data_IF_513998515899
#
_entry.id   IF_513998515899
#
_cell.length_a   1.000
_cell.length_b   1.000
_cell.length_c   1.000
_cell.angle_alpha   90.00
_cell.angle_beta   90.00
_cell.angle_gamma   90.00
#
_symmetry.space_group_name_H-M   'P 1'
#
loop_
_entity.id
_entity.type
_entity.pdbx_description
1 polymer ?
#
# COMPACT_ATOMS: atom_id res chain seq x y z
N UNK A 1 16.77 33.29 22.32
CA UNK A 1 16.50 31.80 22.38
C UNK A 1 16.91 31.23 20.91
N UNK A 2 17.87 30.73 20.17
CA UNK A 2 18.20 30.50 19.41
C UNK A 2 17.90 29.43 18.56
N UNK A 3 17.36 29.08 17.94
CA UNK A 3 16.62 27.79 17.58
C UNK A 3 18.18 26.96 17.27
N UNK A 4 18.04 25.57 17.29
CA UNK A 4 19.19 24.70 17.50
C UNK A 4 18.81 23.68 16.16
N UNK A 5 17.59 22.95 16.31
CA UNK A 5 17.12 21.96 15.26
C UNK A 5 15.26 22.45 15.13
N UNK A 6 15.24 21.30 14.39
CA UNK A 6 13.76 21.38 13.85
C UNK A 6 13.90 20.16 13.25
N UNK A 7 13.06 19.16 14.22
CA UNK A 7 12.69 17.43 13.66
C UNK A 7 10.99 17.22 13.06
N UNK A 8 10.73 16.85 11.92
CA UNK A 8 9.50 16.50 11.57
C UNK A 8 8.93 15.09 11.65
N UNK A 9 8.33 14.62 11.71
CA UNK A 9 8.10 13.35 11.79
C UNK A 9 6.43 13.43 10.84
N UNK A 10 6.36 13.23 9.75
CA UNK A 10 5.06 13.33 8.98
C UNK A 10 4.61 12.21 8.00
N UNK A 11 3.30 11.77 8.11
CA UNK A 11 2.87 10.82 7.55
C UNK A 11 2.60 10.84 6.51
N UNK A 12 2.03 9.89 5.08
CA UNK A 12 1.84 10.24 4.46
C UNK A 12 0.32 11.26 4.13
N UNK A 13 0.04 11.90 3.14
CA UNK A 13 -1.36 12.65 2.93
C UNK A 13 -2.32 11.90 2.93
N UNK A 14 -3.34 12.14 2.27
CA UNK A 14 -4.69 11.93 2.32
C UNK A 14 -4.45 10.89 1.13
N UNK A 15 -5.53 9.63 1.44
CA UNK A 15 -5.58 8.63 0.37
C UNK A 15 -6.71 7.34 0.40
N UNK A 16 -6.52 7.01 -0.45
CA UNK A 16 -7.72 6.10 -0.59
C UNK A 16 -8.06 4.96 0.73
N UNK A 17 -8.69 4.39 0.85
CA UNK A 17 -8.72 3.08 2.32
C UNK A 17 -8.08 2.31 1.54
N UNK A 18 -7.19 1.18 2.00
CA UNK A 18 -7.33 0.37 1.64
C UNK A 18 -7.78 -0.82 1.99
N UNK A 19 -7.88 -1.52 0.92
CA UNK A 19 -9.66 -2.55 0.98
C UNK A 19 -7.95 -4.22 1.04
N UNK A 20 -8.90 -4.88 1.98
CA UNK A 20 -8.37 -6.43 1.72
C UNK A 20 -9.61 -7.28 1.82
N UNK A 21 -9.01 -8.59 1.12
CA UNK A 21 -10.21 -9.57 0.92
C UNK A 21 -9.27 -10.71 1.59
N UNK A 22 -10.36 -11.94 1.97
CA UNK A 22 -9.04 -13.18 2.46
C UNK A 22 -10.28 -14.26 2.22
N UNK A 23 -9.62 -15.20 1.52
CA UNK A 23 -10.38 -16.38 1.09
C UNK A 23 -9.50 -17.73 1.50
N UNK A 24 -9.37 -19.27 1.70
CA UNK A 24 -9.09 -20.36 2.09
C UNK A 24 -9.17 -20.88 0.63
N UNK A 25 -8.04 -20.80 0.01
CA UNK A 25 -8.17 -22.03 -1.26
C UNK A 25 -7.40 -23.44 -1.41
N UNK A 26 -8.19 -24.40 -1.70
CA UNK A 26 -7.70 -25.79 -1.49
C UNK A 26 -7.36 -25.94 -3.19
N UNK A 27 -8.14 -25.24 -4.00
CA UNK A 27 -7.79 -25.63 -5.18
C UNK A 27 -6.22 -26.22 -6.02
N UNK A 28 -5.76 -27.07 -6.39
CA UNK A 28 -4.31 -27.60 -7.46
C UNK A 28 -3.64 -26.58 -8.04
N UNK A 29 -4.37 -25.93 -8.40
CA UNK A 29 -4.23 -24.73 -9.68
C UNK A 29 -3.45 -23.33 -8.56
N UNK A 30 -3.53 -23.48 -7.86
CA UNK A 30 -3.00 -22.27 -6.73
C UNK A 30 -1.65 -22.99 -5.98
N UNK A 31 -2.04 -24.25 -5.81
CA UNK A 31 -0.93 -24.84 -5.29
C UNK A 31 0.30 -24.77 -6.28
N UNK A 32 0.12 -25.32 -7.61
CA UNK A 32 0.78 -24.91 -8.87
C UNK A 32 1.39 -23.59 -9.01
N UNK A 33 0.67 -22.65 -8.55
CA UNK A 33 1.32 -21.17 -8.46
C UNK A 33 2.00 -20.68 -7.82
N UNK A 34 1.67 -21.30 -6.68
CA UNK A 34 2.67 -21.34 -5.19
C UNK A 34 4.03 -21.84 -5.48
N UNK A 35 4.07 -22.96 -6.12
CA UNK A 35 5.38 -23.65 -6.04
C UNK A 35 6.30 -23.09 -7.49
N UNK A 36 5.30 -22.43 -8.47
CA UNK A 36 5.96 -22.35 -9.65
C UNK A 36 6.86 -20.72 -8.91
N UNK A 37 6.00 -19.82 -7.91
CA UNK A 37 7.14 -18.53 -7.63
C UNK A 37 7.80 -18.91 -6.34
N UNK A 38 7.89 -20.09 -5.98
CA UNK A 38 8.88 -21.00 -5.02
C UNK A 38 8.02 -20.70 -3.47
N UNK A 39 7.15 -20.30 -3.61
CA UNK A 39 6.23 -20.64 -2.02
C UNK A 39 6.84 -21.07 -1.18
N UNK A 40 6.98 -22.64 -1.39
CA UNK A 40 7.39 -23.92 -0.06
C UNK A 40 9.24 -23.21 0.45
N UNK A 41 9.48 -22.03 -0.26
CA UNK A 41 10.98 -22.28 0.70
C UNK A 41 10.85 -21.41 2.00
N UNK A 42 9.87 -20.78 1.72
CA UNK A 42 9.06 -19.41 3.22
C UNK A 42 7.99 -19.84 3.68
N UNK A 43 7.08 -20.45 2.94
CA UNK A 43 5.75 -20.66 3.39
C UNK A 43 4.71 -19.70 3.12
N UNK A 44 5.21 -18.39 2.41
CA UNK A 44 4.42 -17.39 1.99
C UNK A 44 5.37 -16.84 1.02
N UNK A 45 4.10 -16.42 0.18
CA UNK A 45 4.58 -15.62 -1.48
C UNK A 45 3.68 -14.76 -1.44
N UNK A 46 4.78 -13.47 -2.14
CA UNK A 46 3.96 -12.33 -2.22
C UNK A 46 3.87 -12.27 -3.80
N UNK A 47 3.00 -11.54 -4.24
CA UNK A 47 2.83 -11.14 -5.79
C UNK A 47 2.69 -9.82 -6.28
N UNK A 48 3.29 -9.29 -6.88
CA UNK A 48 2.97 -8.01 -7.18
C UNK A 48 3.24 -7.14 -8.51
N UNK A 49 3.63 -8.43 -9.53
CA UNK A 49 3.84 -8.25 -11.12
C UNK A 49 3.44 -8.56 -11.42
N UNK A 50 2.68 -7.25 -12.70
CA UNK A 50 1.60 -7.51 -13.78
C UNK A 50 1.47 -9.11 -13.68
N UNK A 51 2.37 -9.53 -14.35
CA UNK A 51 2.66 -10.90 -15.00
C UNK A 51 1.96 -12.15 -14.43
N UNK A 52 2.52 -11.87 -12.76
CA UNK A 52 2.03 -12.77 -11.98
C UNK A 52 0.90 -12.64 -11.17
N UNK A 53 0.30 -11.22 -11.27
CA UNK A 53 -1.53 -10.96 -10.73
C UNK A 53 -2.30 -11.86 -11.99
N UNK A 54 -2.02 -11.52 -13.02
CA UNK A 54 -2.47 -11.98 -14.62
C UNK A 54 -2.66 -13.66 -14.56
N UNK A 55 -1.70 -14.31 -13.65
CA UNK A 55 -1.76 -16.13 -13.60
C UNK A 55 -2.65 -15.58 -12.79
N UNK A 56 -2.96 -15.11 -11.58
CA UNK A 56 -3.87 -15.34 -10.84
C UNK A 56 -5.58 -15.03 -10.92
N UNK A 57 -5.44 -14.54 -12.10
CA UNK A 57 -6.97 -13.72 -12.72
C UNK A 57 -7.12 -15.03 -13.44
N UNK A 58 -5.90 -15.72 -14.13
CA UNK A 58 -6.09 -16.62 -15.06
C UNK A 58 -7.10 -17.73 -14.44
N UNK A 59 -6.74 -18.12 -13.36
CA UNK A 59 -6.59 -19.29 -12.62
C UNK A 59 -8.16 -18.80 -12.15
N UNK A 60 -8.55 -17.63 -11.72
CA UNK A 60 -9.74 -17.37 -11.06
C UNK A 60 -11.01 -17.37 -12.45
N UNK A 61 -10.51 -16.68 -13.19
CA UNK A 61 -11.79 -17.25 -14.58
C UNK A 61 -11.80 -18.42 -15.25
N UNK A 62 -10.79 -19.22 -14.90
CA UNK A 62 -11.27 -20.70 -15.03
C UNK A 62 -12.01 -21.45 -14.44
N UNK A 63 -11.66 -21.02 -12.94
CA UNK A 63 -12.68 -21.68 -11.88
C UNK A 63 -13.83 -20.78 -11.60
N UNK A 64 -14.13 -19.62 -12.48
CA UNK A 64 -15.48 -19.46 -12.34
C UNK A 64 -16.12 -20.00 -13.50
N UNK A 65 -15.69 -20.00 -14.65
CA UNK A 65 -16.08 -21.01 -15.69
C UNK A 65 -16.36 -22.18 -15.56
N UNK A 66 -15.76 -23.09 -14.96
CA UNK A 66 -15.88 -24.44 -14.30
C UNK A 66 -17.23 -24.73 -13.34
N UNK A 67 -17.32 -23.36 -12.39
CA UNK A 67 -18.72 -23.42 -11.62
C UNK A 67 -20.17 -22.98 -12.09
N UNK A 68 -19.58 -22.55 -12.82
CA UNK A 68 -21.17 -22.06 -13.81
C UNK A 68 -21.68 -23.13 -14.67
N UNK A 69 -20.87 -24.42 -15.11
CA UNK A 69 -21.12 -25.56 -15.48
C UNK A 69 -21.72 -26.95 -14.65
N UNK A 70 -21.36 -26.54 -13.26
CA UNK A 70 -21.62 -27.89 -12.09
C UNK A 70 -21.87 -26.91 -10.75
N UNK A 71 -23.52 -26.44 -10.90
CA UNK A 71 -23.60 -25.67 -9.72
C UNK A 71 -23.69 -26.49 -8.08
N UNK A 72 -23.16 -27.48 -8.52
CA UNK A 72 -22.97 -28.70 -7.34
C UNK A 72 -22.08 -28.81 -6.30
N UNK A 73 -22.04 -27.96 -5.44
CA UNK A 73 -21.25 -28.03 -4.19
C UNK A 73 -21.41 -27.09 -2.84
N UNK A 74 -20.68 -26.67 -1.76
CA UNK A 74 -20.80 -25.94 -0.73
C UNK A 74 -19.74 -24.12 -1.26
N UNK A 75 -20.47 -23.78 -2.49
CA UNK A 75 -19.84 -23.10 -3.14
C UNK A 75 -20.13 -21.41 -3.54
N UNK A 76 -21.38 -21.33 -3.00
CA UNK A 76 -22.14 -20.18 -2.83
C UNK A 76 -21.03 -18.70 -2.49
N UNK A 77 -20.46 -19.20 -1.45
CA UNK A 77 -19.77 -18.51 -0.58
C UNK A 77 -18.07 -18.15 -0.97
N UNK A 78 -18.07 -18.74 -1.90
CA UNK A 78 -16.57 -18.98 -2.42
C UNK A 78 -16.61 -18.18 -3.66
N UNK A 79 -17.81 -18.64 -4.65
CA UNK A 79 -17.99 -17.75 -5.94
C UNK A 79 -18.09 -16.24 -5.49
N UNK A 80 -18.76 -15.90 -4.77
CA UNK A 80 -18.80 -13.94 -5.17
C UNK A 80 -17.38 -14.19 -4.10
N UNK A 81 -16.38 -14.73 -3.32
CA UNK A 81 -15.07 -13.90 -3.01
C UNK A 81 -14.05 -14.32 -4.19
N UNK A 82 -14.29 -15.07 -5.31
CA UNK A 82 -13.71 -15.61 -6.47
C UNK A 82 -14.39 -14.17 -7.58
N UNK A 83 -15.45 -13.70 -7.33
CA UNK A 83 -16.13 -12.34 -8.57
C UNK A 83 -15.37 -11.45 -7.84
N UNK A 84 -15.09 -11.39 -6.42
CA UNK A 84 -14.27 -10.40 -5.90
C UNK A 84 -13.18 -10.24 -6.29
N UNK A 85 -12.76 -11.21 -6.55
CA UNK A 85 -11.07 -11.20 -6.86
C UNK A 85 -10.50 -10.67 -8.54
N UNK A 86 -11.83 -11.26 -9.40
CA UNK A 86 -11.71 -11.52 -10.51
C UNK A 86 -12.14 -9.77 -10.60
N UNK A 87 -13.14 -8.89 -9.97
CA UNK A 87 -13.48 -7.45 -10.37
C UNK A 87 -12.40 -6.49 -9.94
N UNK A 88 -11.70 -7.10 -8.75
CA UNK A 88 -10.75 -5.95 -8.25
C UNK A 88 -9.26 -6.57 -9.17
N UNK A 89 -8.96 -7.61 -10.06
CA UNK A 89 -7.84 -7.83 -10.75
C UNK A 89 -8.17 -7.43 -11.58
N UNK A 90 -9.35 -7.19 -12.29
CA UNK A 90 -9.45 -6.32 -13.62
C UNK A 90 -10.06 -5.04 -13.92
N UNK A 91 -10.20 -4.65 -12.67
CA UNK A 91 -10.40 -3.20 -12.86
C UNK A 91 -9.84 -1.86 -13.41
N UNK A 92 -10.00 -1.05 -14.03
CA UNK A 92 -8.64 -0.43 -14.51
C UNK A 92 -8.12 -0.58 -15.88
N UNK A 93 -8.38 -2.10 -16.47
CA UNK A 93 -7.92 -2.88 -17.34
C UNK A 93 -6.70 -3.16 -17.87
N UNK A 94 -5.78 -2.41 -17.29
CA UNK A 94 -4.25 -3.12 -17.10
C UNK A 94 -3.45 -3.16 -16.11
N UNK A 95 -2.66 -3.52 -15.40
CA UNK A 95 -1.53 -3.72 -14.43
C UNK A 95 -0.42 -2.30 -13.88
N UNK A 96 -1.23 -1.10 -14.86
CA UNK A 96 -0.24 0.01 -14.73
C UNK A 96 -0.60 0.57 -13.98
N UNK A 97 0.29 1.05 -12.92
CA UNK A 97 0.24 2.05 -11.81
C UNK A 97 -1.03 1.17 -10.35
N UNK A 98 -0.52 -0.22 -10.48
CA UNK A 98 -1.42 -0.78 -9.77
C UNK A 98 -1.02 -0.79 -8.48
N UNK A 99 -1.99 -0.55 -7.47
CA UNK A 99 -1.52 -0.79 -6.01
C UNK A 99 -2.14 -2.60 -5.53
N UNK A 100 -1.86 -3.46 -6.51
CA UNK A 100 -2.48 -4.33 -5.82
C UNK A 100 -1.27 -5.40 -5.57
N UNK A 101 -1.78 -6.41 -4.27
CA UNK A 101 -0.97 -6.98 -4.13
C UNK A 101 -1.45 -8.36 -3.45
N UNK A 102 -1.03 -9.71 -4.16
CA UNK A 102 -1.86 -11.10 -3.77
C UNK A 102 -0.35 -11.39 -2.37
N UNK A 103 -1.43 -12.07 -1.41
CA UNK A 103 -0.18 -13.12 -0.64
C UNK A 103 -1.10 -14.17 -0.53
N UNK A 104 -0.01 -15.36 -1.02
CA UNK A 104 -0.29 -17.01 -0.44
C UNK A 104 0.52 -17.00 0.71
N UNK A 105 -0.59 -18.28 1.75
CA UNK A 105 0.41 -18.13 3.03
C UNK A 105 -0.17 -19.89 2.88
N UNK A 106 0.80 -20.96 3.40
CA UNK A 106 0.77 -22.16 3.18
C UNK A 106 0.39 -22.76 4.26
N UNK A 107 -0.76 -23.69 4.41
CA UNK A 107 -1.22 -24.39 5.89
C UNK A 107 -0.89 -25.62 5.78
N UNK A 108 -0.40 -26.62 6.13
CA UNK A 108 0.23 -27.87 5.92
C UNK A 108 -0.93 -28.58 6.70
N UNK A 109 -1.95 -28.31 7.16
CA UNK A 109 -2.98 -29.29 8.29
C UNK A 109 -4.36 -28.19 8.15
N UNK A 110 -4.47 -26.88 6.84
CA UNK A 110 -5.42 -26.04 6.91
C UNK A 110 -5.40 -25.42 8.27
N UNK A 111 -6.46 -24.36 7.96
CA UNK A 111 -6.59 -23.10 8.43
C UNK A 111 -7.34 -23.47 9.79
N UNK A 112 -6.75 -23.62 10.99
CA UNK A 112 -7.46 -23.75 12.31
C UNK A 112 -8.75 -23.04 12.40
N UNK A 113 -9.97 -23.35 12.30
CA UNK A 113 -10.98 -22.43 13.01
C UNK A 113 -10.48 -22.24 14.45
N UNK A 114 -10.50 -20.26 14.47
CA UNK A 114 -10.78 -20.41 16.13
C UNK A 114 -11.99 -19.98 16.68
N UNK A 115 -12.52 -21.28 17.26
CA UNK A 115 -13.08 -21.48 18.49
C UNK A 115 -12.89 -23.18 18.41
N UNK A 116 -12.53 -22.87 19.51
CA UNK A 116 -12.99 -24.15 21.00
C UNK A 116 -12.35 -25.59 20.49
N UNK A 117 -12.34 -26.68 21.54
CA UNK A 117 -12.17 -27.59 21.66
C UNK A 117 -11.16 -28.39 21.36
N UNK A 118 -10.24 -29.01 22.15
CA UNK A 118 -9.36 -30.35 22.10
C UNK A 118 -10.13 -31.28 21.97
N UNK A 119 -9.56 -31.99 20.41
CA UNK A 119 -9.85 -33.35 20.44
C UNK A 119 -8.83 -34.24 19.83
N UNK A 120 -8.49 -35.16 20.22
CA UNK A 120 -6.75 -35.64 20.20
C UNK A 120 -6.91 -36.47 18.35
N UNK A 121 -7.71 -36.50 17.78
CA UNK A 121 -8.28 -36.78 16.55
C UNK A 121 -8.55 -36.26 15.37
N UNK A 122 -7.73 -34.98 14.94
CA UNK A 122 -7.73 -34.61 14.10
C UNK A 122 -7.29 -35.06 12.73
N UNK A 123 -8.76 -35.95 11.60
CA UNK A 123 -8.01 -36.23 10.55
C UNK A 123 -7.18 -35.14 9.94
N UNK A 124 -6.43 -35.99 8.99
CA UNK A 124 -5.07 -34.37 8.88
C UNK A 124 -6.28 -33.77 7.86
N UNK A 125 -6.50 -32.71 8.41
CA UNK A 125 -7.15 -31.61 7.31
C UNK A 125 -5.95 -31.25 6.31
N UNK A 126 -6.63 -31.73 5.04
CA UNK A 126 -6.11 -30.98 3.73
C UNK A 126 -5.35 -29.99 3.59
N UNK A 127 -4.07 -29.75 3.00
CA UNK A 127 -3.52 -28.56 3.12
C UNK A 127 -3.76 -27.11 2.30
N UNK A 128 -4.26 -25.89 2.71
CA UNK A 128 -4.93 -25.50 2.08
C UNK A 128 -3.56 -24.21 1.90
N UNK A 129 -3.99 -23.00 1.23
CA UNK A 129 -3.76 -21.74 1.03
C UNK A 129 -4.47 -20.53 1.24
N UNK A 130 -4.13 -19.83 2.00
CA UNK A 130 -4.55 -18.41 2.59
C UNK A 130 -4.65 -17.42 1.68
N UNK A 131 -5.44 -17.23 0.68
CA UNK A 131 -5.27 -15.88 -0.71
C UNK A 131 -5.51 -14.84 0.26
N UNK A 132 -4.93 -13.60 0.16
CA UNK A 132 -5.22 -12.52 0.66
C UNK A 132 -4.92 -11.12 -0.64
N UNK A 133 -6.08 -11.03 -0.93
CA UNK A 133 -5.65 -9.58 -2.21
C UNK A 133 -6.03 -8.31 -0.70
N UNK A 134 -5.16 -7.65 -1.46
CA UNK A 134 -4.94 -5.90 -0.96
C UNK A 134 -4.79 -5.13 -2.01
N UNK A 135 -5.75 -4.05 -2.02
CA UNK A 135 -5.88 -2.59 -3.09
C UNK A 135 -6.41 -1.41 -2.50
N UNK A 136 -6.20 -0.50 -3.46
CA UNK A 136 -6.28 0.54 -3.24
C UNK A 136 -5.28 1.50 -2.39
N UNK A 137 -5.32 2.35 -1.48
CA UNK A 137 -4.30 2.82 -0.81
C UNK A 137 -3.52 3.86 -1.22
N UNK A 138 -3.90 4.80 -2.48
CA UNK A 138 -2.92 5.26 -3.52
C UNK A 138 -3.62 6.78 -3.39
N UNK A 139 -2.76 7.58 -2.68
CA UNK A 139 -2.61 9.06 -2.57
C UNK A 139 -3.75 9.88 -3.21
N UNK A 140 -4.85 10.38 -2.58
CA UNK A 140 -6.09 11.01 -3.38
C UNK A 140 -4.97 12.48 -3.86
N UNK A 141 -5.99 13.13 -4.68
CA UNK A 141 -5.30 14.37 -5.74
C UNK A 141 -5.21 15.44 -4.27
N UNK A 142 -6.63 15.24 -3.42
CA UNK A 142 -6.00 15.92 -2.14
C UNK A 142 -4.79 15.70 -1.21
N UNK A 143 -4.40 14.61 -1.37
CA UNK A 143 -3.21 14.27 -0.32
C UNK A 143 -1.67 15.26 -0.61
N UNK A 144 -1.47 15.27 -1.97
CA UNK A 144 -0.40 16.78 -2.33
C UNK A 144 -0.94 18.22 -1.67
N UNK A 145 -1.55 18.68 -1.95
CA UNK A 145 -2.35 19.81 -1.68
C UNK A 145 -2.86 20.10 -0.06
N UNK A 146 -2.87 18.93 0.64
CA UNK A 146 -2.99 19.34 1.88
C UNK A 146 -1.15 19.12 2.44
N UNK A 147 -0.80 18.68 2.02
CA UNK A 147 0.78 18.10 2.74
C UNK A 147 1.25 19.40 1.58
N UNK A 148 0.97 20.10 0.82
CA UNK A 148 1.58 20.90 0.47
C UNK A 148 1.34 22.31 1.13
N UNK A 149 -0.32 22.65 1.74
CA UNK A 149 -0.77 23.27 2.77
C UNK A 149 0.01 22.88 4.10
N UNK A 150 0.57 22.15 4.79
CA UNK A 150 0.90 21.76 5.55
C UNK A 150 2.31 21.94 5.53
N UNK A 151 3.05 22.24 4.44
CA UNK A 151 4.44 23.40 4.29
C UNK A 151 3.97 24.15 4.64
N UNK A 152 3.87 25.04 4.05
CA UNK A 152 3.21 26.42 4.21
C UNK A 152 2.68 26.70 5.55
N UNK A 153 1.99 25.99 6.45
CA UNK A 153 1.72 26.14 7.43
C UNK A 153 3.07 26.31 8.58
N UNK A 154 4.20 24.84 8.46
CA UNK A 154 5.41 24.75 9.01
C UNK A 154 6.17 25.82 8.91
N UNK A 155 6.18 26.13 8.03
CA UNK A 155 6.68 27.59 7.42
C UNK A 155 7.13 28.69 8.01
N UNK A 156 5.33 28.79 8.62
CA UNK A 156 5.38 29.80 9.80
C UNK A 156 5.08 29.92 10.90
N UNK A 157 6.02 28.62 11.75
CA UNK A 157 6.65 27.57 12.61
C UNK A 157 7.41 28.44 13.48
N UNK A 158 8.18 28.64 12.74
CA UNK A 158 9.40 29.79 13.03
C UNK A 158 9.52 31.63 12.73
N UNK A 159 9.32 32.45 13.85
CA UNK A 159 9.02 33.94 13.10
C UNK A 159 10.05 34.15 13.16
N UNK A 160 10.14 35.56 11.57
CA UNK A 160 10.60 36.23 10.62
C UNK A 160 12.19 36.86 10.79
N UNK A 161 12.08 36.89 12.28
CA UNK A 161 12.98 37.57 12.99
C UNK A 161 13.19 39.30 12.50
N UNK A 162 13.97 40.13 12.78
CA UNK A 162 13.75 41.50 12.60
C UNK A 162 14.74 41.50 10.83
N UNK A 163 13.59 42.80 10.37
CA UNK A 163 14.56 43.20 8.66
C UNK A 163 13.44 42.76 7.58
N UNK A 164 13.39 43.15 6.64
CA UNK A 164 12.60 43.08 5.46
C UNK A 164 11.53 41.98 5.53
N UNK A 165 11.83 40.84 6.21
CA UNK A 165 11.06 39.66 6.25
C UNK A 165 10.24 39.91 7.45
N UNK A 166 10.29 40.64 8.65
CA UNK A 166 9.38 41.09 9.88
C UNK A 166 8.14 41.32 9.64
N UNK A 167 7.65 41.61 8.43
CA UNK A 167 6.46 41.78 8.53
C UNK A 167 5.42 40.77 7.75
N UNK A 168 5.85 39.67 6.95
CA UNK A 168 5.48 38.66 5.92
C UNK A 168 5.48 37.06 7.04
N UNK A 169 4.07 36.99 7.60
CA UNK A 169 4.18 35.88 8.29
C UNK A 169 4.64 34.53 7.73
N UNK A 170 5.65 33.52 7.95
CA UNK A 170 5.88 32.71 7.55
C UNK A 170 7.61 32.48 6.61
N UNK A 171 7.78 33.59 7.19
CA UNK A 171 9.81 34.27 6.49
C UNK A 171 10.67 33.15 7.69
N UNK A 172 10.27 32.68 8.80
CA UNK A 172 11.82 32.33 9.80
C UNK A 172 12.48 31.26 9.00
N UNK A 173 11.58 30.33 8.32
CA UNK A 173 12.41 29.05 7.94
C UNK A 173 13.19 28.84 7.32
N UNK A 174 12.70 29.66 6.24
CA UNK A 174 13.24 30.22 4.82
C UNK A 174 14.22 31.22 4.70
N UNK A 175 14.32 32.05 5.90
CA UNK A 175 15.25 32.79 6.11
C UNK A 175 16.43 31.85 6.47
N UNK A 176 16.34 31.15 7.93
CA UNK A 176 17.41 29.97 8.48
C UNK A 176 17.72 29.28 6.86
N UNK A 177 16.73 28.79 6.20
CA UNK A 177 17.40 27.96 5.31
C UNK A 177 18.31 28.52 4.02
N UNK A 178 17.94 29.44 3.75
CA UNK A 178 18.57 30.97 2.83
C UNK A 178 19.77 31.38 3.59
N UNK A 179 20.30 31.59 4.92
CA UNK A 179 21.15 31.77 5.53
C UNK A 179 22.10 30.73 5.64
N UNK A 180 21.41 29.42 6.09
CA UNK A 180 22.53 28.63 6.54
C UNK A 180 22.78 27.12 5.60
N UNK A 181 22.09 27.77 4.25
CA UNK A 181 22.51 26.75 3.02
C UNK A 181 22.44 25.53 2.87
N UNK A 182 22.63 24.79 3.95
CA UNK A 182 23.41 23.34 3.89
C UNK A 182 22.30 22.60 5.24
N UNK A 183 21.81 23.11 6.06
CA UNK A 183 20.93 22.20 6.88
C UNK A 183 19.49 21.33 6.94
N UNK A 184 18.77 21.54 5.56
CA UNK A 184 17.43 21.11 5.53
C UNK A 184 17.75 19.40 4.80
N UNK A 185 17.44 18.54 5.28
CA UNK A 185 17.06 17.07 4.97
C UNK A 185 16.08 16.83 5.17
N UNK A 186 15.63 16.31 3.91
CA UNK A 186 14.22 15.52 3.94
C UNK A 186 14.53 13.98 3.31
N UNK A 187 13.57 12.82 4.61
CA UNK A 187 13.86 11.84 4.41
C UNK A 187 12.58 10.98 4.00
N UNK A 188 12.74 9.81 2.92
CA UNK A 188 11.23 9.24 2.85
C UNK A 188 11.67 7.71 2.30
N UNK A 189 10.99 7.12 3.45
CA UNK A 189 10.55 5.70 2.44
C UNK A 189 10.31 5.58 1.17
N UNK A 190 11.04 4.36 0.80
CA UNK A 190 10.99 3.57 -0.59
C UNK A 190 9.39 3.32 -0.97
N UNK A 191 8.34 4.18 -0.17
CA UNK A 191 7.01 4.07 -0.98
C UNK A 191 6.64 5.06 -1.14
N UNK A 192 6.15 4.94 -2.52
CA UNK A 192 5.60 6.38 -3.71
C UNK A 192 4.48 7.44 -3.14
N UNK A 193 3.88 6.80 -2.58
CA UNK A 193 2.65 7.61 -1.53
C UNK A 193 3.43 8.48 -0.45
N UNK A 194 4.39 8.16 0.11
CA UNK A 194 5.63 8.73 1.22
C UNK A 194 6.17 9.55 0.23
N UNK A 195 7.13 9.68 -0.60
CA UNK A 195 8.28 10.43 -1.75
C UNK A 195 7.06 11.41 -2.33
N UNK A 196 6.10 11.37 -2.42
CA UNK A 196 4.51 11.79 -3.23
C UNK A 196 4.52 13.04 -1.72
N UNK A 197 4.39 12.74 -0.91
CA UNK A 197 4.02 13.54 0.00
C UNK A 197 5.15 14.43 0.38
N UNK A 198 6.29 14.19 0.82
CA UNK A 198 7.56 14.26 1.04
C UNK A 198 8.06 15.47 0.19
N UNK A 199 7.74 15.22 -1.61
CA UNK A 199 8.19 16.46 -2.27
C UNK A 199 7.16 17.41 -2.48
N UNK A 200 5.77 17.20 -1.85
CA UNK A 200 4.76 18.26 -1.65
C UNK A 200 4.97 19.12 -0.33
N UNK A 201 5.21 18.28 0.60
CA UNK A 201 5.36 18.99 1.83
C UNK A 201 6.96 19.94 1.66
N UNK A 202 7.80 19.54 0.74
CA UNK A 202 9.07 20.36 0.64
C UNK A 202 8.81 21.35 -0.15
N UNK A 203 7.69 21.30 -1.09
CA UNK A 203 7.51 22.24 -2.22
C UNK A 203 6.75 23.70 -1.48
N UNK A 204 5.63 23.33 -0.04
CA UNK A 204 5.15 24.13 0.64
C UNK A 204 6.04 24.99 1.66
N UNK A 205 7.06 24.34 1.70
CA UNK A 205 7.87 24.79 3.16
C UNK A 205 9.06 25.86 2.04
N UNK A 206 9.17 25.36 0.79
CA UNK A 206 10.43 26.06 0.30
C UNK A 206 9.87 26.95 -0.78
N UNK A 207 8.49 27.18 -0.94
CA UNK A 207 7.96 28.18 -1.86
C UNK A 207 8.50 27.62 -3.00
N UNK A 208 8.41 26.76 -3.09
CA UNK A 208 8.87 26.16 -4.90
C UNK A 208 7.65 26.64 -5.75
N UNK A 209 7.98 27.18 -6.56
CA UNK A 209 6.48 27.26 -8.36
C UNK A 209 6.63 26.15 -8.50
N UNK A 210 7.70 25.56 -9.24
CA UNK A 210 7.62 24.26 -9.88
C UNK A 210 7.36 22.67 -9.10
N UNK A 211 6.65 21.75 -9.95
CA UNK A 211 6.46 20.48 -9.44
C UNK A 211 7.78 20.06 -8.83
N UNK A 212 8.07 19.70 -7.84
CA UNK A 212 9.17 18.63 -7.39
C UNK A 212 9.27 17.41 -7.61
N UNK A 213 9.69 16.77 -8.04
CA UNK A 213 10.28 15.27 -8.04
C UNK A 213 9.95 14.57 -7.09
N UNK A 214 9.20 13.24 -7.18
CA UNK A 214 9.62 12.75 -6.22
C UNK A 214 10.49 12.35 -5.45
N UNK A 215 10.79 12.36 -3.97
CA UNK A 215 12.08 12.76 -3.27
C UNK A 215 12.41 11.00 -3.14
N UNK A 216 13.12 10.80 -3.89
CA UNK A 216 13.86 9.45 -4.03
C UNK A 216 14.91 9.56 -3.47
N UNK A 217 15.48 8.15 -1.76
CA UNK A 217 16.38 8.74 -1.13
C UNK A 217 17.04 6.85 -0.91
#
# INVERSE_FOLDING_TARGET
MELRHVIAIICHGDRTPKQKMKMEVKHPRFFALFEKHGGYKTGKLKLKRPEQLQEVLDITRLLLAELEKEPGGEIEEKTGKLEQLKSVLEMYGHFSGINRKVQLTYYPHGVKASNEGQDPQSEALASSLLLVLKWNGELTLAGPVQTEKLGRAFRCMYPGGQGDYAGFPGCGLLHLHSTFRHDLKIYASDEGRVQMTAAAFAKGLLAVEEELTPILV
#
